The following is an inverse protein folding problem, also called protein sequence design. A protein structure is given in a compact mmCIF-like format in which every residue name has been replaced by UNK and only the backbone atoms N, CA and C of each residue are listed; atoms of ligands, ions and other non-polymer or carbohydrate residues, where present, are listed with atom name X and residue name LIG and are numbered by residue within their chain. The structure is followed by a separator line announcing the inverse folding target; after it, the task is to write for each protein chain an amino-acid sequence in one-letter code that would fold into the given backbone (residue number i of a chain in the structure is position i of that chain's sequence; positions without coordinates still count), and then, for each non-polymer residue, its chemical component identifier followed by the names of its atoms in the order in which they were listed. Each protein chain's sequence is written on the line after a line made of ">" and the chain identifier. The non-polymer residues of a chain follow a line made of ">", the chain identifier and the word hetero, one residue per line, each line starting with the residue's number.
data_IF_475676973606
#
_entry.id   IF_475676973606
#
_cell.length_a   1.000
_cell.length_b   1.000
_cell.length_c   1.000
_cell.angle_alpha   90.00
_cell.angle_beta   90.00
_cell.angle_gamma   90.00
#
_symmetry.space_group_name_H-M   'P 1'
#
loop_
_entity.id
_entity.type
_entity.pdbx_description
1 polymer ?
#
# COMPACT_ATOMS: atom_id res chain seq x y z
N UNK A 1 -3.15 -3.50 -10.32
CA UNK A 1 -3.02 -2.45 -9.94
C UNK A 1 -2.93 -1.41 -10.34
N UNK A 2 -4.12 -0.22 -9.91
CA UNK A 2 -3.68 1.07 -10.49
C UNK A 2 -4.36 2.43 -9.08
N UNK A 3 -3.40 3.00 -8.89
CA UNK A 3 -2.76 3.36 -7.30
C UNK A 3 -3.19 5.30 -8.00
N UNK A 4 -4.21 5.87 -7.46
CA UNK A 4 -4.50 7.37 -7.70
C UNK A 4 -3.76 8.22 -7.04
N UNK A 5 -3.60 9.49 -7.47
CA UNK A 5 -2.91 10.94 -6.73
C UNK A 5 -4.07 11.46 -5.75
N UNK A 6 -3.82 11.97 -4.68
CA UNK A 6 -4.27 12.41 -3.45
C UNK A 6 -3.86 12.98 -2.40
N UNK A 7 -2.94 13.13 -2.40
CA UNK A 7 -2.22 13.79 -0.91
C UNK A 7 -2.29 12.55 0.12
N UNK A 8 -2.71 13.30 1.17
CA UNK A 8 -3.12 12.44 2.40
C UNK A 8 -3.93 11.78 2.67
N UNK A 9 -4.55 11.27 1.29
CA UNK A 9 -6.00 9.97 1.09
C UNK A 9 -5.24 8.94 0.48
N UNK A 10 -3.70 8.97 0.29
CA UNK A 10 -2.71 8.56 0.46
C UNK A 10 -3.14 7.16 1.76
N UNK A 11 -2.99 7.72 2.57
CA UNK A 11 -3.63 6.57 3.61
C UNK A 11 -4.77 5.43 3.91
N UNK A 12 -5.95 6.29 3.14
CA UNK A 12 -7.21 5.18 3.41
C UNK A 12 -6.44 4.39 1.98
N UNK A 13 -5.85 4.42 1.38
CA UNK A 13 -5.53 3.85 -0.07
C UNK A 13 -4.81 2.77 0.49
N UNK A 14 -3.55 2.92 1.41
CA UNK A 14 -2.97 1.81 2.42
C UNK A 14 -3.96 0.78 3.49
N UNK A 15 -4.25 1.59 4.00
CA UNK A 15 -5.90 0.55 4.30
C UNK A 15 -6.06 -0.36 3.56
N UNK A 16 -6.85 0.33 2.62
CA UNK A 16 -7.19 -0.76 1.26
C UNK A 16 -6.25 -1.83 0.73
N UNK A 17 -5.31 -1.58 0.74
CA UNK A 17 -3.80 -2.46 0.56
C UNK A 17 -3.75 -3.55 1.15
N UNK A 18 -3.32 -2.97 3.00
CA UNK A 18 -3.83 -3.57 4.17
C UNK A 18 -4.43 -4.70 3.93
N UNK A 19 -5.77 -4.71 3.58
CA UNK A 19 -7.00 -5.55 3.84
C UNK A 19 -6.89 -6.81 2.37
N UNK A 20 -6.71 -5.99 1.20
CA UNK A 20 -6.15 -6.81 -0.38
C UNK A 20 -5.29 -7.73 -0.05
N UNK A 21 -4.36 -7.59 0.85
CA UNK A 21 -3.10 -8.32 1.25
C UNK A 21 -3.41 -9.40 1.97
N UNK A 22 -3.58 -9.05 3.09
CA UNK A 22 -3.98 -9.71 4.71
C UNK A 22 -5.11 -10.91 4.93
N UNK A 23 -6.51 -9.83 4.00
CA UNK A 23 -7.94 -10.53 4.16
C UNK A 23 -8.64 -10.99 3.42
N UNK A 24 -7.98 -10.44 2.06
CA UNK A 24 -8.66 -10.78 0.88
C UNK A 24 -8.17 -12.21 -0.11
N UNK A 25 -8.09 -13.28 0.38
CA UNK A 25 -7.47 -13.90 -0.14
C UNK A 25 -8.21 -14.93 -0.93
N UNK A 26 -7.86 -15.78 -1.81
CA UNK A 26 -8.47 -16.53 -2.83
C UNK A 26 -8.79 -17.99 -1.92
N UNK A 27 -9.73 -18.78 -2.85
CA UNK A 27 -9.99 -20.08 -2.22
C UNK A 27 -9.07 -20.97 -1.99
N UNK A 28 -7.51 -20.73 -2.16
CA UNK A 28 -6.46 -21.17 -1.75
C UNK A 28 -5.84 -20.75 -0.95
N UNK A 29 -5.99 -19.84 -0.64
CA UNK A 29 -5.53 -18.75 0.80
C UNK A 29 -4.18 -17.95 0.34
N UNK A 30 -4.80 -17.82 -0.99
CA UNK A 30 -3.03 -16.85 -1.54
C UNK A 30 -3.79 -15.23 -1.52
N UNK A 31 -2.99 -14.44 -1.88
CA UNK A 31 -3.06 -13.38 -1.85
C UNK A 31 -3.15 -12.58 -2.96
N UNK A 32 -3.64 -11.95 -3.31
CA UNK A 32 -3.48 -11.17 -5.42
C UNK A 32 -2.57 -11.03 -5.55
N UNK A 33 -2.76 -12.15 -7.16
CA UNK A 33 -0.79 -11.63 -7.77
C UNK A 33 -1.11 -10.81 -8.86
N UNK A 34 -0.29 -9.35 -8.19
CA UNK A 34 0.35 -8.47 -9.39
C UNK A 34 1.17 -8.43 -9.66
N UNK A 35 0.59 -8.41 -11.30
CA UNK A 35 1.67 -8.00 -12.28
C UNK A 35 1.93 -6.94 -12.66
N UNK A 36 1.59 -5.93 -12.22
CA UNK A 36 1.76 -4.68 -12.93
C UNK A 36 1.13 -3.42 -12.08
N UNK A 37 1.75 -2.63 -11.52
CA UNK A 37 1.37 -1.38 -10.30
C UNK A 37 1.61 -0.21 -11.38
N UNK A 38 0.58 0.49 -11.33
CA UNK A 38 0.79 2.07 -12.04
C UNK A 38 0.04 3.12 -10.99
N UNK A 39 0.88 4.46 -10.73
CA UNK A 39 0.72 4.99 -9.48
C UNK A 39 0.58 6.05 -9.90
N UNK A 40 0.30 7.63 -9.48
CA UNK A 40 0.47 8.67 -9.66
C UNK A 40 0.82 9.50 -8.38
N UNK A 41 1.39 10.37 -7.89
CA UNK A 41 1.81 11.28 -6.92
C UNK A 41 1.95 10.49 -5.66
N UNK A 42 0.85 10.48 -4.84
CA UNK A 42 0.87 9.62 -3.41
C UNK A 42 1.03 8.07 -3.98
N UNK A 43 0.28 7.64 -4.88
CA UNK A 43 0.05 6.33 -5.49
C UNK A 43 0.99 5.94 -5.70
N UNK A 44 1.59 6.66 -6.72
CA UNK A 44 3.01 5.75 -7.50
C UNK A 44 3.78 5.89 -5.94
N UNK A 45 4.28 6.63 -4.78
CA UNK A 45 4.90 6.71 -3.20
C UNK A 45 4.63 5.01 -2.85
N UNK A 46 2.95 4.62 -2.83
CA UNK A 46 2.49 3.87 -2.21
C UNK A 46 2.64 2.30 -2.94
N UNK A 47 2.55 2.65 -4.55
CA UNK A 47 3.13 1.67 -5.16
C UNK A 47 4.11 1.27 -5.38
N UNK A 48 5.72 2.32 -5.28
CA UNK A 48 6.67 1.70 -5.57
C UNK A 48 6.93 0.95 -4.07
N UNK A 49 6.34 1.57 -3.00
CA UNK A 49 6.63 0.71 -1.55
C UNK A 49 6.09 -0.92 -1.57
N UNK A 50 5.18 -1.02 -2.16
CA UNK A 50 4.55 -2.78 -2.42
C UNK A 50 5.02 -3.25 -3.41
N UNK A 51 5.63 -2.38 -4.76
CA UNK A 51 6.67 -3.46 -5.70
C UNK A 51 8.01 -3.91 -5.45
N UNK A 52 8.60 -3.14 -4.22
CA UNK A 52 9.85 -3.24 -3.35
C UNK A 52 9.65 -4.64 -2.50
N UNK A 53 8.33 -4.25 -1.94
CA UNK A 53 8.44 -5.61 -0.93
C UNK A 53 7.19 -6.11 -0.89
N UNK A 54 6.77 -6.55 -2.20
CA UNK A 54 5.96 -7.79 -3.01
C UNK A 54 5.79 -8.99 -1.91
N UNK A 55 7.22 -9.83 -2.02
CA UNK A 55 7.74 -10.71 -1.28
C UNK A 55 7.45 -11.15 0.06
N UNK A 56 6.94 -10.06 0.78
CA UNK A 56 6.87 -10.06 2.06
C UNK A 56 5.88 -9.74 2.56
N UNK A 57 4.57 -9.68 1.91
CA UNK A 57 3.37 -9.30 1.98
C UNK A 57 2.68 -10.66 2.90
N UNK A 58 2.13 -10.46 4.01
CA UNK A 58 1.23 -9.15 4.35
C UNK A 58 1.64 -8.19 5.15
N UNK A 59 3.31 -8.66 5.98
CA UNK A 59 4.04 -7.81 7.05
C UNK A 59 4.54 -6.50 6.28
N UNK A 60 4.84 -6.70 5.46
CA UNK A 60 5.55 -5.39 4.59
C UNK A 60 4.60 -3.83 4.93
N UNK A 61 3.05 -4.17 4.78
CA UNK A 61 2.12 -3.75 5.10
C UNK A 61 2.22 -2.69 6.44
N UNK A 62 2.26 -3.49 7.46
CA UNK A 62 2.53 -2.91 8.96
C UNK A 62 3.26 -1.75 9.19
N UNK A 63 4.84 -1.77 7.75
CA UNK A 63 5.22 -0.69 8.11
C UNK A 63 4.90 0.34 7.36
N UNK A 64 3.77 0.21 6.27
CA UNK A 64 3.51 1.38 5.81
C UNK A 64 2.12 1.98 6.26
N UNK A 65 1.52 1.51 6.74
CA UNK A 65 0.45 1.84 7.74
C UNK A 65 0.74 2.14 8.96
N UNK A 66 2.24 2.08 9.45
CA UNK A 66 2.13 2.63 10.94
C UNK A 66 3.32 4.17 10.07
N UNK A 67 3.80 4.16 8.62
CA UNK A 67 4.49 5.45 7.79
C UNK A 67 3.35 6.41 7.60
N UNK A 68 2.07 5.80 7.34
CA UNK A 68 0.99 7.02 7.30
C UNK A 68 0.47 7.18 8.61
N UNK A 69 0.24 6.33 9.20
CA UNK A 69 -0.10 6.61 10.60
C UNK A 69 0.43 7.75 11.52
N UNK A 70 1.51 7.82 11.41
CA UNK A 70 2.71 8.73 11.91
C UNK A 70 3.17 10.18 11.42
N UNK A 71 2.37 10.18 9.96
CA UNK A 71 2.82 11.14 9.08
C UNK A 71 2.36 12.73 9.76
N UNK A 72 3.25 13.30 10.50
CA UNK A 72 2.80 14.80 11.03
C UNK A 72 3.05 15.88 9.56
N UNK A 73 2.55 16.90 9.74
CA UNK A 73 2.98 18.02 9.02
C UNK A 73 4.48 18.71 8.84
N UNK A 74 4.67 18.79 10.14
CA UNK A 74 5.89 19.21 10.71
C UNK A 74 7.50 18.13 10.19
N UNK A 75 6.91 16.65 9.65
CA UNK A 75 8.16 15.74 9.26
C UNK A 75 8.15 15.84 7.75
N UNK A 76 7.36 16.94 6.72
CA UNK A 76 7.42 17.06 5.41
C UNK A 76 7.54 18.53 5.16
N UNK A 77 8.01 18.99 5.93
CA UNK A 77 7.88 20.19 5.54
C UNK A 77 9.66 21.09 6.37
#
# INVERSE_FOLDING_TARGET
>A
MILSGGGARGAYEVGVLEYVFSEFADARGNAPKIDLISGTSVGAVNGAFVASAIGEMPGALKQLVSLWADLELPHVL
#
